data_IF_571208170329
#
_entry.id   IF_571208170329
#
_cell.length_a   1.000
_cell.length_b   1.000
_cell.length_c   1.000
_cell.angle_alpha   90.00
_cell.angle_beta   90.00
_cell.angle_gamma   90.00
#
_symmetry.space_group_name_H-M   'P 1'
#
loop_
_entity.id
_entity.type
_entity.pdbx_description
1 polymer ?
#
# COMPACT_ATOMS: atom_id res chain seq x y z
N UNK A 1 -9.21 17.26 12.19
CA UNK A 1 -7.77 16.55 12.22
C UNK A 1 -7.50 15.15 12.14
N UNK A 2 -6.25 14.75 11.26
CA UNK A 2 -6.83 13.40 10.96
C UNK A 2 -5.69 12.71 12.25
N UNK A 3 -5.52 11.63 12.52
CA UNK A 3 -5.61 10.94 13.25
C UNK A 3 -4.34 10.01 12.72
N UNK A 4 -3.23 10.49 12.97
CA UNK A 4 -1.56 9.84 12.70
C UNK A 4 -1.28 8.98 13.44
N UNK A 5 -1.23 7.39 13.11
CA UNK A 5 -0.79 6.49 14.14
C UNK A 5 0.33 6.59 14.72
N UNK A 6 0.70 6.27 14.82
CA UNK A 6 2.62 6.25 15.58
C UNK A 6 2.96 4.32 15.69
N UNK A 7 3.77 3.70 15.48
CA UNK A 7 4.45 2.86 15.51
C UNK A 7 3.96 1.84 16.78
N UNK A 8 3.89 2.60 17.53
CA UNK A 8 3.14 1.84 18.86
C UNK A 8 1.61 1.23 18.65
N UNK A 9 0.97 2.34 18.04
CA UNK A 9 -0.46 1.97 17.73
C UNK A 9 -0.48 1.05 16.58
N UNK A 10 0.10 0.73 15.39
CA UNK A 10 0.13 -0.14 14.52
C UNK A 10 0.69 -1.51 14.80
N UNK A 11 1.71 -1.59 16.48
CA UNK A 11 2.63 -2.85 16.63
C UNK A 11 0.94 -3.40 17.60
N UNK A 12 0.12 -2.30 18.47
CA UNK A 12 -0.83 -2.92 19.10
C UNK A 12 -1.87 -3.53 18.72
N UNK A 13 -2.10 -2.88 18.04
CA UNK A 13 -3.19 -3.75 16.51
C UNK A 13 -3.00 -4.82 16.16
N UNK A 14 -1.79 -5.37 16.00
CA UNK A 14 -1.44 -6.99 15.29
C UNK A 14 -0.93 -7.53 16.76
N UNK A 15 -0.62 -7.16 18.23
CA UNK A 15 -0.54 -7.80 19.58
C UNK A 15 -1.93 -8.49 19.77
N UNK A 16 -2.99 -7.39 19.62
CA UNK A 16 -4.48 -7.86 20.27
C UNK A 16 -5.00 -8.88 18.92
N UNK A 17 -4.62 -8.69 18.16
CA UNK A 17 -5.01 -10.05 16.95
C UNK A 17 -6.26 -9.02 16.40
N UNK A 18 -6.01 -7.93 16.88
CA UNK A 18 -7.47 -6.89 15.96
C UNK A 18 -7.02 -5.79 15.03
N UNK A 19 -7.29 -6.78 13.69
CA UNK A 19 -6.53 -6.54 12.07
C UNK A 19 -7.65 -6.57 11.00
N UNK A 20 -8.82 -5.33 11.10
CA UNK A 20 -9.97 -5.44 10.43
C UNK A 20 -9.64 -5.28 9.02
N UNK A 21 -7.95 -4.72 8.71
CA UNK A 21 -7.80 -4.65 7.44
C UNK A 21 -7.23 -6.07 6.74
N UNK A 22 -6.92 -7.02 7.76
CA UNK A 22 -5.88 -7.81 7.06
C UNK A 22 -7.04 -9.12 6.98
N UNK A 23 -7.40 -9.41 5.35
CA UNK A 23 -8.26 -10.69 4.70
C UNK A 23 -7.32 -11.44 4.33
N UNK A 24 -6.06 -11.76 4.99
CA UNK A 24 -5.80 -13.14 4.43
C UNK A 24 -5.56 -13.33 3.17
N UNK A 25 -6.28 -12.58 2.29
CA UNK A 25 -5.94 -12.87 0.81
C UNK A 25 -5.43 -11.50 0.28
N UNK A 26 -4.76 -11.83 -0.98
CA UNK A 26 -4.29 -10.84 -1.53
C UNK A 26 -5.14 -9.34 -2.02
N UNK A 27 -5.32 -8.36 -2.35
CA UNK A 27 -5.95 -7.59 -2.55
C UNK A 27 -6.41 -7.73 -4.07
N UNK A 28 -7.83 -8.04 -4.26
CA UNK A 28 -8.79 -7.91 -5.60
C UNK A 28 -7.94 -7.06 -6.45
N UNK A 29 -8.21 -6.09 -6.45
CA UNK A 29 -7.86 -4.89 -7.14
C UNK A 29 -6.12 -4.65 -7.88
N UNK A 30 -5.77 -5.34 -6.90
CA UNK A 30 -3.77 -5.51 -7.15
C UNK A 30 -3.99 -6.48 -8.94
N UNK A 31 -4.52 -7.51 -8.11
CA UNK A 31 -4.83 -8.84 -9.33
C UNK A 31 -5.08 -8.37 -10.67
N UNK A 32 -6.48 -7.62 -10.24
CA UNK A 32 -6.77 -6.62 -11.38
C UNK A 32 -5.98 -5.66 -12.72
N UNK A 33 -5.29 -5.04 -11.64
CA UNK A 33 -4.88 -4.00 -12.14
C UNK A 33 -3.10 -4.58 -12.77
N UNK A 34 -2.58 -5.44 -12.22
CA UNK A 34 -1.48 -6.46 -12.78
C UNK A 34 -1.76 -6.97 -14.24
N UNK A 35 -3.44 -7.77 -13.96
CA UNK A 35 -3.83 -8.65 -15.61
C UNK A 35 -3.86 -7.11 -16.64
N UNK A 36 -4.44 -6.17 -16.06
CA UNK A 36 -5.57 -5.43 -17.14
C UNK A 36 -3.96 -4.63 -17.83
N UNK A 37 -3.25 -4.16 -16.65
CA UNK A 37 -1.97 -3.03 -17.63
C UNK A 37 -1.00 -4.49 -18.12
N UNK A 38 -0.97 -5.38 -18.36
CA UNK A 38 -0.11 -6.34 -18.29
C UNK A 38 1.33 -6.32 -17.31
N UNK A 39 1.54 -6.02 -16.50
CA UNK A 39 2.62 -5.60 -15.46
C UNK A 39 3.04 -7.25 -15.01
N UNK A 40 4.39 -7.56 -15.90
CA UNK A 40 5.22 -8.98 -15.34
C UNK A 40 6.26 -9.11 -14.27
N UNK A 41 6.49 -10.10 -14.26
CA UNK A 41 7.33 -10.00 -13.12
C UNK A 41 8.47 -9.28 -13.25
N UNK A 42 8.67 -8.71 -11.72
CA UNK A 42 10.02 -7.53 -11.63
C UNK A 42 10.10 -7.59 -9.99
N UNK A 43 10.89 -6.35 -10.05
CA UNK A 43 11.50 -6.47 -8.63
C UNK A 43 10.41 -5.02 -8.01
N UNK A 44 9.62 -5.64 -7.15
CA UNK A 44 8.26 -5.07 -6.65
C UNK A 44 8.75 -4.94 -4.63
N UNK A 45 8.44 -3.51 -4.45
CA UNK A 45 8.51 -2.35 -3.12
C UNK A 45 6.97 -3.00 -3.02
N UNK A 46 6.82 -3.18 -1.63
CA UNK A 46 5.26 -3.70 -1.05
C UNK A 46 5.31 -2.70 0.48
N UNK A 47 5.02 -1.31 -0.23
CA UNK A 47 4.75 -0.35 1.49
C UNK A 47 3.77 -0.55 2.11
N UNK A 48 4.05 -0.70 3.70
CA UNK A 48 3.35 -1.21 4.40
C UNK A 48 2.82 -2.41 4.43
N UNK A 49 3.23 -3.51 3.96
CA UNK A 49 2.83 -4.59 3.76
C UNK A 49 1.94 -5.50 4.64
N UNK A 50 1.77 -5.01 5.73
CA UNK A 50 1.18 -5.88 6.77
C UNK A 50 1.40 -7.17 7.29
N UNK A 51 0.40 -8.32 7.06
CA UNK A 51 0.84 -9.82 7.20
C UNK A 51 1.25 -10.32 5.93
N UNK A 52 1.72 -9.59 4.64
CA UNK A 52 2.20 -9.97 3.94
C UNK A 52 1.02 -10.43 2.95
N UNK A 53 -0.25 -11.01 2.61
CA UNK A 53 -1.03 -11.48 1.35
C UNK A 53 -0.51 -11.33 0.13
N UNK A 54 -0.31 -9.55 0.16
CA UNK A 54 -0.38 -9.27 -1.74
C UNK A 54 0.62 -9.70 -1.89
N UNK A 55 2.28 -9.80 -0.76
CA UNK A 55 4.15 -9.54 -1.00
C UNK A 55 3.88 -11.06 -1.47
N UNK A 56 3.29 -11.98 -1.04
CA UNK A 56 3.48 -13.40 -0.69
C UNK A 56 2.79 -13.58 -2.37
N UNK A 57 1.43 -13.45 -2.71
CA UNK A 57 0.90 -13.77 -3.92
C UNK A 57 1.55 -13.51 -4.93
N UNK A 58 2.57 -11.93 -4.96
CA UNK A 58 3.13 -11.65 -5.72
C UNK A 58 4.42 -12.43 -6.35
N UNK A 59 4.71 -13.14 -5.11
CA UNK A 59 6.18 -13.87 -5.37
C UNK A 59 6.07 -15.21 -5.39
N UNK A 60 4.90 -16.19 -5.54
CA UNK A 60 3.96 -17.54 -6.30
C UNK A 60 3.85 -16.96 -7.69
N UNK A 61 4.05 -15.55 -8.42
CA UNK A 61 3.89 -15.20 -9.59
C UNK A 61 5.09 -15.03 -10.14
N UNK A 62 5.87 -14.97 -9.55
CA UNK A 62 7.63 -15.34 -10.10
C UNK A 62 8.21 -13.11 -9.90
N UNK A 63 7.39 -12.65 -8.97
CA UNK A 63 7.88 -10.78 -8.61
C UNK A 63 8.68 -11.79 -7.67
N UNK A 64 10.02 -10.63 -7.48
CA UNK A 64 10.91 -10.69 -6.95
C UNK A 64 10.57 -9.14 -5.76
N UNK A 65 10.27 -9.52 -4.18
CA UNK A 65 9.27 -8.78 -3.43
C UNK A 65 10.27 -8.32 -2.49
N UNK A 66 10.47 -7.13 -2.03
CA UNK A 66 10.75 -6.64 -1.11
C UNK A 66 9.44 -5.64 -0.40
N UNK A 67 8.71 -6.16 0.70
CA UNK A 67 8.26 -6.18 1.56
C UNK A 67 8.42 -5.54 3.49
N UNK A 68 7.87 -4.28 3.66
CA UNK A 68 8.35 -3.58 4.25
C UNK A 68 7.37 -2.99 5.58
N UNK A 69 7.13 -2.89 6.37
CA UNK A 69 6.02 -2.55 7.37
C UNK A 69 7.11 -1.76 8.73
N UNK A 70 6.14 -1.14 9.32
CA UNK A 70 6.65 -0.17 10.30
C UNK A 70 6.64 -1.36 12.16
N UNK A 71 5.92 -2.15 11.89
CA UNK A 71 5.18 -2.98 12.62
C UNK A 71 6.34 -4.17 12.89
N UNK A 72 7.17 -4.32 13.82
CA UNK A 72 8.14 -6.20 13.77
C UNK A 72 6.90 -6.88 13.97
N UNK A 73 5.60 -6.73 14.74
CA UNK A 73 4.50 -7.84 14.68
C UNK A 73 4.19 -7.74 13.29
N UNK A 74 3.62 -7.46 12.44
CA UNK A 74 3.18 -7.49 11.25
C UNK A 74 4.20 -8.56 10.11
N UNK A 75 5.69 -7.71 10.67
CA UNK A 75 6.85 -9.12 10.01
C UNK A 75 6.90 -10.44 10.30
N UNK A 76 7.18 -10.27 11.24
CA UNK A 76 6.82 -11.38 12.47
C UNK A 76 5.33 -12.72 11.89
N UNK A 77 4.17 -12.21 11.76
CA UNK A 77 3.23 -12.39 11.00
C UNK A 77 3.44 -12.99 9.53
N UNK A 78 3.75 -12.14 9.14
CA UNK A 78 4.32 -12.24 7.28
C UNK A 78 5.40 -13.10 6.83
N UNK A 79 6.37 -13.15 7.60
CA UNK A 79 7.32 -14.48 8.05
C UNK A 79 6.46 -15.58 8.59
N UNK A 80 5.96 -15.44 9.18
CA UNK A 80 5.37 -16.92 9.51
C UNK A 80 4.59 -17.72 8.82
N UNK A 81 4.11 -17.54 7.68
CA UNK A 81 3.23 -17.05 6.37
C UNK A 81 4.30 -18.15 5.40
N UNK A 82 5.41 -18.33 5.35
CA UNK A 82 6.14 -18.44 4.10
C UNK A 82 7.16 -19.55 4.45
N UNK A 83 7.30 -20.68 3.98
CA UNK A 83 8.32 -21.36 3.13
C UNK A 83 8.64 -20.54 2.29
N UNK A 84 9.02 -18.94 2.46
CA UNK A 84 9.18 -17.83 1.75
C UNK A 84 10.33 -18.02 0.64
N UNK A 85 10.19 -18.44 -0.13
CA UNK A 85 11.16 -18.27 -1.72
C UNK A 85 10.60 -16.77 -2.13
N UNK A 86 11.07 -16.08 -2.05
CA UNK A 86 11.09 -14.72 -3.61
C UNK A 86 10.21 -13.31 -2.56
N UNK A 87 9.99 -13.47 -0.86
CA UNK A 87 9.78 -12.06 -0.38
C UNK A 87 11.12 -11.71 0.62
N UNK A 88 11.20 -10.66 0.26
CA UNK A 88 12.66 -10.12 1.59
C UNK A 88 11.58 -9.03 2.22
N UNK A 89 10.79 -9.63 3.90
CA UNK A 89 10.55 -9.08 4.98
C UNK A 89 11.54 -8.19 5.59
N UNK A 90 11.18 -6.71 5.79
CA UNK A 90 12.05 -5.68 6.56
C UNK A 90 10.80 -5.05 7.36
N UNK A 91 11.27 -5.05 8.71
CA UNK A 91 10.74 -3.87 9.57
C UNK A 91 11.28 -2.54 8.83
N UNK A 92 10.35 -1.58 8.81
CA UNK A 92 11.60 -0.35 8.20
C UNK A 92 9.94 0.81 7.85
N UNK A 93 10.48 2.11 8.73
CA UNK A 93 9.70 3.08 8.50
C UNK A 93 9.78 3.98 7.02
N UNK A 94 8.82 3.76 6.39
CA UNK A 94 9.06 4.18 5.09
C UNK A 94 9.90 5.48 4.90
N UNK A 95 9.41 6.63 6.02
CA UNK A 95 9.71 7.92 6.10
C UNK A 95 10.63 8.43 6.01
N UNK A 96 11.58 7.27 6.98
CA UNK A 96 12.97 7.20 7.21
C UNK A 96 13.95 5.88 6.61
N UNK A 97 13.31 5.38 5.96
CA UNK A 97 14.22 4.81 5.23
C UNK A 97 15.27 5.03 3.77
N UNK A 98 16.27 4.39 4.26
CA UNK A 98 17.22 4.55 2.58
C UNK A 98 17.49 2.57 2.31
N UNK A 99 16.66 2.85 1.54
CA UNK A 99 16.64 1.32 0.44
C UNK A 99 17.64 1.03 0.04
N UNK A 100 18.37 2.09 -0.72
CA UNK A 100 19.28 1.52 -1.33
C UNK A 100 19.08 1.12 -2.57
N UNK A 101 18.04 0.50 -3.28
CA UNK A 101 17.55 -0.10 -4.26
C UNK A 101 16.80 0.58 -5.24
N UNK A 102 16.27 0.17 -5.95
CA UNK A 102 15.48 0.67 -7.63
C UNK A 102 14.67 -0.58 -7.79
N UNK A 103 13.11 0.12 -7.42
CA UNK A 103 12.00 -0.48 -8.21
C UNK A 103 11.61 -0.68 -9.59
N UNK A 104 11.13 -1.41 -10.18
CA UNK A 104 10.20 -1.19 -11.47
C UNK A 104 8.93 -1.37 -11.00
N UNK A 105 8.49 -1.41 -9.87
CA UNK A 105 7.00 -1.78 -9.11
C UNK A 105 6.69 -1.66 -7.65
N UNK A 106 5.92 -0.09 -7.64
CA UNK A 106 5.79 0.05 -6.06
C UNK A 106 4.39 -0.28 -5.86
N UNK A 107 4.09 -0.87 -4.80
CA UNK A 107 2.78 -0.90 -4.39
C UNK A 107 2.96 -0.26 -3.02
N UNK A 108 1.59 0.16 -2.48
CA UNK A 108 0.90 0.36 -0.90
C UNK A 108 -0.75 0.21 -1.35
N UNK A 109 -0.97 -0.54 0.02
CA UNK A 109 -2.21 -1.16 0.34
C UNK A 109 -2.77 -0.46 1.22
N UNK A 110 -3.73 0.83 1.37
CA UNK A 110 -3.81 1.53 2.51
C UNK A 110 -2.60 2.02 3.09
N UNK A 111 -1.37 2.36 3.33
CA UNK A 111 -0.69 2.90 3.70
C UNK A 111 -0.25 4.26 3.32
N UNK A 112 -0.20 4.92 2.38
CA UNK A 112 -0.40 6.25 2.01
C UNK A 112 -1.42 7.22 2.35
N UNK A 113 -2.65 6.25 2.59
CA UNK A 113 -3.01 7.41 3.02
C UNK A 113 -3.56 7.60 4.67
N UNK A 114 -2.48 7.07 5.60
CA UNK A 114 -2.03 7.30 6.55
C UNK A 114 -0.97 8.25 6.72
N UNK A 115 -0.23 8.43 5.64
CA UNK A 115 0.97 8.97 5.29
C UNK A 115 1.01 10.12 4.27
N UNK A 116 -0.10 10.67 4.30
CA UNK A 116 -0.66 11.54 3.16
C UNK A 116 -0.16 12.99 2.83
N UNK A 117 1.01 12.85 2.21
CA UNK A 117 2.12 14.25 2.21
C UNK A 117 2.97 14.10 1.25
N UNK A 118 4.04 15.40 0.46
CA UNK A 118 4.64 15.10 -0.60
C UNK A 118 6.24 14.31 0.06
N UNK A 119 6.33 14.35 1.14
CA UNK A 119 7.26 13.34 1.51
C UNK A 119 7.40 11.78 1.08
N UNK A 120 6.13 11.52 1.30
CA UNK A 120 5.97 9.86 0.98
C UNK A 120 5.95 10.16 -0.54
N UNK A 121 5.45 10.93 -1.22
CA UNK A 121 5.42 10.71 -2.62
C UNK A 121 7.01 10.94 -3.20
N UNK A 122 8.15 11.34 -2.65
CA UNK A 122 9.13 11.82 -3.33
C UNK A 122 9.95 10.24 -2.96
N UNK A 123 9.39 9.97 -1.65
CA UNK A 123 10.59 8.49 -1.27
C UNK A 123 9.58 7.01 -2.42
N UNK A 124 8.82 7.21 -2.73
CA UNK A 124 8.23 6.68 -3.78
C UNK A 124 8.82 6.70 -4.94
N UNK A 125 8.93 8.04 -5.59
CA UNK A 125 9.75 8.39 -6.83
C UNK A 125 10.67 8.06 -6.91
N UNK A 126 11.48 8.22 -5.61
CA UNK A 126 13.01 7.87 -5.45
C UNK A 126 13.20 6.81 -5.56
N UNK A 127 12.91 5.44 -5.15
CA UNK A 127 12.87 4.49 -5.37
C UNK A 127 12.48 3.41 -6.72
N UNK A 128 11.20 4.32 -7.43
CA UNK A 128 11.53 3.89 -8.96
C UNK A 128 12.42 4.20 -9.78
N UNK A 129 12.57 3.19 -10.28
CA UNK A 129 13.28 3.44 -11.95
C UNK A 129 12.18 4.80 -12.32
N UNK A 130 13.01 5.37 -13.82
CA UNK A 130 12.40 6.17 -14.57
C UNK A 130 11.17 5.22 -15.13
N UNK A 131 10.04 5.82 -15.22
CA UNK A 131 8.76 5.06 -16.09
C UNK A 131 8.62 3.87 -15.09
N UNK A 132 9.11 3.46 -14.53
CA UNK A 132 8.23 2.94 -13.04
C UNK A 132 6.89 2.86 -12.43
N UNK A 133 6.43 1.85 -12.27
CA UNK A 133 4.77 2.06 -11.72
C UNK A 133 4.24 1.98 -10.63
N UNK A 134 3.80 2.89 -10.11
CA UNK A 134 3.40 2.86 -8.38
C UNK A 134 1.84 2.52 -8.33
N UNK A 135 1.34 1.14 -7.47
CA UNK A 135 0.24 1.23 -7.71
C UNK A 135 -0.21 1.56 -5.91
N UNK A 136 -1.24 2.56 -5.97
CA UNK A 136 -1.65 2.87 -4.52
C UNK A 136 -3.69 2.67 -4.37
N UNK A 137 -3.60 2.40 -3.50
CA UNK A 137 -5.25 2.41 -2.67
C UNK A 137 -5.60 3.12 -1.34
N UNK A 138 -5.90 4.38 -1.68
CA UNK A 138 -6.27 5.54 -0.77
C UNK A 138 -7.66 5.68 -0.72
N UNK A 139 -8.21 5.67 0.65
CA UNK A 139 -9.35 5.73 1.45
C UNK A 139 -10.31 6.73 0.67
N UNK A 140 -11.47 6.67 -0.35
CA UNK A 140 -12.22 7.74 -0.71
C UNK A 140 -13.44 8.43 -0.01
N UNK A 141 -13.35 9.78 -0.05
CA UNK A 141 -14.49 10.63 0.17
C UNK A 141 -15.94 10.20 -0.42
N UNK A 142 -15.84 9.81 -1.52
CA UNK A 142 -16.88 9.36 -2.18
C UNK A 142 -17.57 8.25 -1.43
N UNK A 143 -18.67 8.44 -1.84
CA UNK A 143 -19.77 7.16 -0.93
C UNK A 143 -19.57 6.72 0.72
N UNK A 144 -18.83 7.90 1.65
CA UNK A 144 -18.54 6.84 2.58
C UNK A 144 -19.87 7.12 3.63
N UNK A 145 -20.03 5.82 4.05
CA UNK A 145 -20.79 5.29 5.09
C UNK A 145 -20.77 6.69 6.11
N UNK A 146 -22.11 7.52 6.44
CA UNK A 146 -21.80 8.66 6.91
C UNK A 146 -22.15 8.43 8.98
N UNK A 147 -22.51 7.05 9.20
CA UNK A 147 -22.44 7.04 10.67
C UNK A 147 -21.45 6.08 11.27
N UNK A 148 -20.34 6.24 10.22
CA UNK A 148 -18.55 5.44 10.56
C UNK A 148 -17.83 6.55 10.69
N UNK A 149 -17.57 6.83 12.29
CA UNK A 149 -16.92 7.90 12.94
C UNK A 149 -15.28 7.23 12.92
N UNK A 150 -14.32 8.36 12.65
CA UNK A 150 -13.23 7.79 13.14
C UNK A 150 -13.15 7.78 14.63
N UNK A 151 -12.47 6.99 15.25
CA UNK A 151 -11.07 6.00 14.33
C UNK A 151 -11.08 4.81 13.70
N UNK A 152 -12.58 4.17 13.57
CA UNK A 152 -13.15 3.08 12.58
C UNK A 152 -12.68 2.97 11.39
N UNK A 153 -12.58 4.37 10.79
CA UNK A 153 -12.70 4.79 9.21
C UNK A 153 -11.35 5.06 8.85
N UNK A 154 -10.66 4.58 7.53
CA UNK A 154 -9.62 5.27 7.10
C UNK A 154 -9.67 6.28 7.12
N UNK A 155 -8.69 7.00 6.63
CA UNK A 155 -8.17 8.64 6.41
C UNK A 155 -8.99 8.26 4.75
N UNK A 156 -9.46 9.41 4.42
CA UNK A 156 -10.30 9.95 3.26
C UNK A 156 -9.35 10.73 2.60
N UNK A 157 -9.31 11.04 1.28
CA UNK A 157 -9.29 12.18 0.28
C UNK A 157 -9.86 12.39 -0.93
N UNK A 158 -10.36 13.52 -1.73
CA UNK A 158 -11.01 13.66 -2.95
C UNK A 158 -10.15 13.13 -3.86
N UNK A 159 -10.14 12.86 -5.54
CA UNK A 159 -9.38 13.02 -6.47
C UNK A 159 -8.61 13.99 -6.65
N UNK A 160 -8.95 15.08 -6.13
CA UNK A 160 -8.05 16.56 -6.36
C UNK A 160 -6.98 16.13 -5.51
N UNK A 161 -7.77 16.13 -3.84
CA UNK A 161 -6.11 15.85 -3.22
C UNK A 161 -5.36 15.02 -3.75
N UNK A 162 -5.63 13.77 -4.51
CA UNK A 162 -4.39 12.85 -5.19
C UNK A 162 -3.67 13.70 -6.22
N UNK A 163 -4.12 14.32 -7.21
CA UNK A 163 -3.75 14.32 -8.22
C UNK A 163 -2.55 15.82 -7.74
N UNK A 164 -3.41 16.84 -7.12
CA UNK A 164 -2.32 17.93 -5.97
C UNK A 164 -1.16 16.97 -5.64
N UNK A 165 -1.13 16.46 -4.87
CA UNK A 165 0.04 15.41 -4.28
C UNK A 165 1.08 14.94 -5.32
N UNK A 166 0.55 14.10 -6.40
CA UNK A 166 1.33 13.17 -7.01
C UNK A 166 1.55 14.04 -8.26
N UNK A 167 0.79 14.56 -9.26
CA UNK A 167 1.11 15.29 -10.48
C UNK A 167 2.40 15.66 -10.94
N UNK A 168 3.28 16.44 -10.14
CA UNK A 168 4.36 16.86 -10.06
C UNK A 168 5.56 15.86 -10.38
N UNK A 169 4.98 14.33 -10.07
CA UNK A 169 6.56 13.30 -10.13
C UNK A 169 6.03 12.43 -10.58
N UNK A 170 4.53 12.21 -10.67
CA UNK A 170 3.79 10.92 -11.50
C UNK A 170 2.42 11.38 -12.43
N UNK A 171 2.56 10.50 -13.59
CA UNK A 171 1.57 10.63 -14.95
C UNK A 171 0.25 9.73 -14.14
N UNK A 172 -0.93 10.17 -14.16
CA UNK A 172 -1.43 9.08 -13.60
C UNK A 172 -2.06 8.33 -14.83
N UNK A 173 -1.94 6.77 -14.75
CA UNK A 173 -2.59 5.87 -15.62
C UNK A 173 -3.96 5.67 -15.41
N UNK A 174 -4.56 6.04 -14.40
CA UNK A 174 -5.73 5.03 -13.89
C UNK A 174 -6.46 5.87 -12.47
N UNK A 175 -7.32 6.35 -12.20
CA UNK A 175 -7.71 6.29 -11.26
C UNK A 175 -9.57 6.10 -11.29
N UNK A 176 -10.03 5.20 -10.48
CA UNK A 176 -11.16 4.53 -10.14
C UNK A 176 -11.34 4.36 -8.62
N UNK A 177 -13.09 4.19 -8.05
CA UNK A 177 -12.91 3.91 -7.19
C UNK A 177 -13.75 2.11 -7.32
N UNK A 178 -13.56 1.35 -5.92
CA UNK A 178 -13.62 0.38 -6.13
C UNK A 178 -14.82 0.24 -4.48
N UNK A 179 -14.87 -0.73 -4.34
CA UNK A 179 -15.30 -1.34 -2.74
C UNK A 179 -14.27 -2.71 -2.29
N UNK A 180 -14.37 -2.38 -0.85
CA UNK A 180 -12.86 -3.61 -0.75
C UNK A 180 -13.95 -4.51 -0.40
N UNK A 181 -15.39 -4.67 -0.06
CA UNK A 181 -16.20 -5.97 0.14
C UNK A 181 -16.67 -5.92 1.99
N UNK A 182 -15.59 -4.98 2.56
CA UNK A 182 -15.45 -5.12 4.32
C UNK A 182 -15.99 -3.33 4.29
N UNK A 183 -17.22 -3.30 5.39
CA UNK A 183 -17.38 -2.35 6.01
C UNK A 183 -18.15 -1.22 5.19
N UNK A 184 -18.12 -1.17 3.98
CA UNK A 184 -18.57 -0.30 3.31
C UNK A 184 -18.54 1.18 2.81
N UNK A 185 -16.76 1.28 2.66
CA UNK A 185 -15.72 1.92 2.59
C UNK A 185 -15.20 1.92 1.08
N UNK A 186 -15.38 2.92 0.74
CA UNK A 186 -14.93 3.16 -0.91
C UNK A 186 -13.37 3.41 -0.50
N UNK A 187 -12.64 2.95 -1.72
CA UNK A 187 -11.45 3.32 -1.92
C UNK A 187 -11.24 3.77 -3.35
N UNK A 188 -10.22 4.54 -3.73
CA UNK A 188 -9.50 5.12 -5.14
C UNK A 188 -8.67 3.61 -5.36
N UNK A 189 -8.32 3.58 -6.38
CA UNK A 189 -7.55 2.81 -6.87
C UNK A 189 -6.75 3.68 -7.42
N UNK A 190 -5.71 3.93 -7.57
CA UNK A 190 -4.55 4.75 -8.13
C UNK A 190 -3.44 4.26 -8.82
N UNK A 191 -2.97 4.27 -10.37
CA UNK A 191 -2.14 3.50 -11.37
C UNK A 191 -1.37 4.92 -11.60
N UNK A 192 -0.03 4.84 -11.33
CA UNK A 192 0.67 6.11 -11.55
C UNK A 192 2.04 5.74 -11.81
N UNK A 193 2.20 6.35 -13.27
CA UNK A 193 4.00 6.27 -13.83
C UNK A 193 5.05 7.33 -13.32
N UNK A 194 5.92 7.19 -12.97
CA UNK A 194 7.19 8.06 -12.74
C UNK A 194 7.16 9.01 -13.95
N UNK A 195 7.10 9.86 -13.75
CA UNK A 195 7.88 10.59 -14.95
C UNK A 195 9.50 10.83 -15.38
#
# INVERSE_FOLDING_TARGET
>A
MQIQFSKENWENFYDIGNIPWDRSVPQEELIHIIKDYGITPCNVLDIGCGTGSSSIELARHGYNVTAIDISSKAIDIATSKINSQGVNFKVCDILNANLNSVFDFVIDIGCFHHNFNDKFVKIVSKNLRDRGIWFSTIGSVERRPIHISPPAAPPAYSIQDILNLTDPLFETISIKTFNDGGGGFSFWSCLMCKR
#
